data_IF_529009060353
#
_entry.id   IF_529009060353
#
_cell.length_a   1.000
_cell.length_b   1.000
_cell.length_c   1.000
_cell.angle_alpha   90.00
_cell.angle_beta   90.00
_cell.angle_gamma   90.00
#
_symmetry.space_group_name_H-M   'P 1'
#
loop_
_entity.id
_entity.type
_entity.pdbx_description
1 polymer ?
#
# COMPACT_ATOMS: atom_id res chain seq x y z
N UNK A 1 8.26 -12.10 7.69
CA UNK A 1 8.13 -10.76 7.76
C UNK A 1 7.81 -10.30 9.00
N UNK A 2 8.64 -8.96 9.49
CA UNK A 2 8.01 -8.55 10.69
C UNK A 2 6.59 -8.00 10.80
N UNK A 3 5.60 -7.47 11.58
CA UNK A 3 4.26 -7.56 11.31
C UNK A 3 4.86 -5.71 11.19
N UNK A 4 5.42 -4.62 11.90
CA UNK A 4 5.81 -3.52 11.60
C UNK A 4 7.40 -3.50 11.45
N UNK A 5 7.46 -2.24 11.12
CA UNK A 5 8.99 -1.75 11.36
C UNK A 5 8.98 0.02 11.40
N UNK A 6 9.99 0.31 12.36
CA UNK A 6 10.07 1.44 13.11
C UNK A 6 11.54 2.39 12.23
N UNK A 7 10.88 3.72 11.31
CA UNK A 7 11.65 4.16 10.52
C UNK A 7 12.22 5.56 11.66
N UNK A 8 13.15 6.02 11.56
CA UNK A 8 13.30 7.34 12.35
C UNK A 8 13.43 8.56 11.17
N UNK A 9 12.85 9.48 11.29
CA UNK A 9 12.34 10.53 10.72
C UNK A 9 13.34 12.13 11.56
N UNK A 10 14.08 12.53 11.14
CA UNK A 10 14.81 13.45 12.39
C UNK A 10 14.16 13.33 13.49
N UNK A 11 13.31 14.24 14.34
CA UNK A 11 13.33 13.73 16.06
C UNK A 11 12.22 12.86 15.90
N UNK A 12 11.20 12.29 15.06
CA UNK A 12 10.42 11.37 14.82
C UNK A 12 10.31 10.03 14.95
N UNK A 13 9.44 9.46 15.13
CA UNK A 13 9.73 7.32 14.63
C UNK A 13 8.36 7.34 14.25
N UNK A 14 8.35 6.91 12.48
CA UNK A 14 7.21 6.22 12.33
C UNK A 14 6.71 4.98 11.70
N UNK A 15 6.29 4.43 12.66
CA UNK A 15 6.14 2.81 12.30
C UNK A 15 5.44 2.76 10.81
N UNK A 16 5.70 1.72 10.31
CA UNK A 16 4.84 1.03 9.25
C UNK A 16 4.27 0.12 9.44
N UNK A 17 3.19 -0.26 9.24
CA UNK A 17 2.78 -1.75 9.54
C UNK A 17 1.74 -2.43 8.39
N UNK A 18 2.07 -3.42 8.29
CA UNK A 18 1.89 -4.11 7.05
C UNK A 18 -0.25 -4.90 7.09
N UNK A 19 -0.91 -5.28 6.53
CA UNK A 19 -1.99 -5.68 6.26
C UNK A 19 -2.30 -6.08 4.87
N UNK A 20 -2.20 -7.81 4.66
CA UNK A 20 -2.96 -8.38 3.20
C UNK A 20 -3.90 -8.81 3.03
N UNK A 21 -4.62 -8.91 1.97
CA UNK A 21 -5.65 -8.79 1.63
C UNK A 21 -6.26 -10.66 1.89
N UNK A 22 -7.18 -10.94 3.16
CA UNK A 22 -7.95 -11.96 3.27
C UNK A 22 -8.59 -12.77 2.40
N UNK A 23 -8.36 -12.85 1.58
CA UNK A 23 -10.02 -13.15 0.32
C UNK A 23 -8.83 -13.85 -0.74
N UNK A 24 -7.51 -14.37 -0.36
CA UNK A 24 -6.71 -14.80 -1.12
C UNK A 24 -7.10 -16.32 -1.86
N UNK A 25 -7.88 -17.15 -0.66
CA UNK A 25 -7.98 -18.64 -0.99
C UNK A 25 -9.29 -18.81 -2.01
N UNK A 26 -9.64 -17.75 -1.92
CA UNK A 26 -11.18 -17.32 -2.76
C UNK A 26 -11.26 -16.92 -4.37
N UNK A 27 -9.89 -16.18 -3.97
CA UNK A 27 -9.42 -15.33 -5.42
C UNK A 27 -8.49 -15.86 -6.30
N UNK A 28 -7.81 -16.93 -5.88
CA UNK A 28 -6.17 -17.82 -6.60
C UNK A 28 -6.92 -19.42 -6.26
N UNK A 29 -6.16 -19.79 -7.82
CA UNK A 29 -6.21 -21.38 -7.52
C UNK A 29 -5.69 -22.14 -6.03
N UNK A 30 -5.96 -22.86 -6.03
CA UNK A 30 -5.33 -23.39 -4.35
C UNK A 30 -3.84 -23.85 -4.45
N UNK A 31 -3.03 -24.31 -5.19
CA UNK A 31 -1.90 -24.33 -5.63
C UNK A 31 -1.19 -23.06 -5.59
N UNK A 32 -1.65 -21.91 -5.65
CA UNK A 32 -0.70 -20.81 -4.86
C UNK A 32 -0.83 -20.45 -3.61
N UNK A 33 -1.65 -21.38 -2.79
CA UNK A 33 -2.04 -21.07 -1.60
C UNK A 33 -1.95 -22.08 -0.46
N UNK A 34 -1.64 -22.93 -1.08
CA UNK A 34 -0.88 -24.57 -0.24
C UNK A 34 -0.42 -24.33 0.96
N UNK A 35 -0.16 -24.66 2.05
CA UNK A 35 0.53 -24.27 3.16
C UNK A 35 0.79 -23.19 4.02
N UNK A 36 -0.57 -22.06 3.11
CA UNK A 36 -0.62 -20.95 3.34
C UNK A 36 -1.93 -20.73 4.26
N UNK A 37 -2.28 -19.64 4.96
CA UNK A 37 -2.90 -19.17 5.77
C UNK A 37 -3.32 -17.62 5.54
N UNK A 38 -4.31 -17.35 5.30
CA UNK A 38 -4.90 -15.52 4.75
C UNK A 38 -5.92 -15.15 6.03
N UNK A 39 -6.30 -14.14 7.04
CA UNK A 39 -7.04 -13.73 7.58
C UNK A 39 -6.80 -12.30 8.41
N UNK A 40 -7.63 -11.87 8.17
CA UNK A 40 -7.63 -10.42 9.04
C UNK A 40 -7.94 -10.37 10.25
N UNK A 41 -6.62 -10.91 10.98
CA UNK A 41 -6.59 -10.58 12.74
C UNK A 41 -6.77 -9.31 13.09
N UNK A 42 -8.06 -8.61 13.33
CA UNK A 42 -7.57 -7.03 13.58
C UNK A 42 -7.01 -7.14 15.60
N UNK A 43 -7.29 -8.14 16.02
CA UNK A 43 -6.99 -8.51 17.24
C UNK A 43 -5.61 -8.39 17.38
N UNK A 44 -4.52 -9.15 16.65
CA UNK A 44 -2.73 -8.92 15.98
C UNK A 44 -2.80 -7.39 15.35
N UNK A 45 -3.50 -7.15 14.75
CA UNK A 45 -3.33 -5.93 13.89
C UNK A 45 -3.31 -4.72 15.20
N UNK A 46 -4.03 -4.73 16.03
CA UNK A 46 -4.24 -3.89 17.00
C UNK A 46 -2.62 -3.98 18.22
N UNK A 47 -3.03 -5.18 18.52
CA UNK A 47 -1.37 -5.60 19.24
C UNK A 47 -0.04 -5.22 18.55
N UNK A 48 -0.19 -5.13 17.05
CA UNK A 48 1.06 -4.29 16.14
C UNK A 48 1.55 -3.07 16.11
N UNK A 49 0.07 -2.38 16.23
CA UNK A 49 -0.23 -0.79 16.43
C UNK A 49 0.14 -0.35 17.80
N UNK A 50 -0.23 -1.01 18.86
CA UNK A 50 -0.14 -1.00 20.06
C UNK A 50 1.54 -1.17 21.14
N UNK A 51 1.85 -2.16 19.86
CA UNK A 51 3.80 -2.40 20.68
C UNK A 51 4.48 -1.02 19.49
N UNK A 52 4.29 -1.03 18.38
CA UNK A 52 5.02 0.12 17.67
C UNK A 52 4.66 1.38 19.04
N UNK A 53 3.90 1.27 19.06
CA UNK A 53 3.14 2.57 19.53
C UNK A 53 4.09 2.85 21.33
N UNK A 54 4.10 2.04 21.77
CA UNK A 54 5.07 1.55 23.38
C UNK A 54 6.54 1.52 22.81
N UNK A 55 6.68 1.48 21.99
CA UNK A 55 8.54 1.58 21.19
C UNK A 55 8.93 2.97 21.25
N UNK A 56 8.10 3.91 20.65
CA UNK A 56 8.02 5.19 20.77
C UNK A 56 7.29 5.79 18.97
N UNK A 57 7.03 5.20 18.70
CA UNK A 57 6.26 5.45 17.32
C UNK A 57 5.10 6.60 17.37
N UNK A 58 6.15 8.24 17.04
CA UNK A 58 4.86 8.79 16.72
C UNK A 58 3.68 8.84 15.86
N UNK A 59 3.93 8.38 14.96
CA UNK A 59 3.25 8.23 14.06
C UNK A 59 3.21 7.01 13.09
N UNK A 60 1.59 6.46 12.80
CA UNK A 60 1.53 4.56 12.38
C UNK A 60 1.20 4.89 11.11
N UNK A 61 1.52 4.62 10.24
CA UNK A 61 1.27 4.40 8.43
C UNK A 61 0.87 3.03 8.52
N UNK A 62 -0.36 2.47 8.06
CA UNK A 62 -0.86 0.92 7.86
C UNK A 62 -0.55 0.72 6.13
N UNK A 63 0.27 -0.27 5.39
CA UNK A 63 0.50 -0.74 4.00
C UNK A 63 -0.67 -1.51 3.80
N UNK A 64 -1.83 -1.27 3.26
CA UNK A 64 -2.87 -2.54 3.45
C UNK A 64 -3.22 -2.73 2.06
N UNK A 65 -3.53 -3.93 2.06
CA UNK A 65 -4.45 -4.51 0.67
C UNK A 65 -5.83 -5.02 0.86
N UNK A 66 -6.18 -4.72 1.68
CA UNK A 66 -7.80 -5.35 1.74
C UNK A 66 -8.68 -4.30 0.73
N UNK A 67 -8.19 -3.30 0.50
CA UNK A 67 -9.37 -2.56 -0.29
C UNK A 67 -10.08 -1.13 0.86
N UNK A 68 -10.31 -0.46 -0.07
CA UNK A 68 -11.05 1.25 0.64
C UNK A 68 -11.78 0.65 1.80
N UNK A 69 -13.04 0.44 1.38
CA UNK A 69 -14.30 -0.67 2.16
C UNK A 69 -14.08 -0.82 3.64
N UNK A 70 -12.71 -1.84 3.46
CA UNK A 70 -12.16 -2.51 4.25
C UNK A 70 -11.56 -1.83 5.35
N UNK A 71 -10.64 -0.90 4.88
CA UNK A 71 -9.47 -0.35 5.54
C UNK A 71 -10.30 1.20 6.15
N UNK A 72 -11.46 1.59 5.58
CA UNK A 72 -12.71 2.70 6.24
C UNK A 72 -13.27 1.49 7.48
N UNK A 73 -13.78 0.73 7.52
CA UNK A 73 -13.57 -0.26 8.43
C UNK A 73 -12.92 -0.69 9.63
N UNK A 74 -11.82 -1.22 9.14
CA UNK A 74 -10.76 -0.21 9.78
C UNK A 74 -9.80 0.60 10.82
N UNK A 75 -10.12 1.43 10.20
CA UNK A 75 -9.72 2.72 10.67
C UNK A 75 -11.13 3.02 11.69
N UNK A 76 -12.21 2.80 11.69
CA UNK A 76 -13.24 2.82 12.64
C UNK A 76 -12.73 1.69 14.20
N UNK A 77 -12.31 0.94 13.84
CA UNK A 77 -11.97 -0.31 15.10
C UNK A 77 -10.68 -0.31 15.44
N UNK A 78 -9.84 -0.08 14.67
CA UNK A 78 -8.60 -0.31 15.34
C UNK A 78 -8.21 1.89 15.44
N UNK A 79 -7.51 1.38 17.27
CA UNK A 79 -7.29 2.64 17.62
C UNK A 79 -5.39 2.66 17.02
N UNK A 80 -4.95 4.05 17.03
CA UNK A 80 -3.38 4.77 16.81
C UNK A 80 -3.00 4.64 15.56
N UNK A 81 -3.72 3.92 14.13
CA UNK A 81 -3.32 4.30 12.99
C UNK A 81 -3.65 5.74 12.53
N UNK A 82 -2.73 6.50 12.12
CA UNK A 82 -2.52 7.39 11.67
C UNK A 82 -3.15 7.68 10.17
N UNK A 83 -2.66 7.32 9.40
CA UNK A 83 -2.54 6.73 7.80
C UNK A 83 -2.46 5.85 7.69
N UNK A 84 -3.67 5.17 6.31
CA UNK A 84 -3.50 4.02 5.68
C UNK A 84 -3.45 4.42 4.20
N UNK A 85 -2.04 3.58 3.83
CA UNK A 85 -2.05 3.75 2.22
C UNK A 85 -2.68 2.24 2.01
N UNK A 86 -3.86 2.63 1.36
CA UNK A 86 -5.10 1.42 0.83
C UNK A 86 -4.39 0.99 -0.68
N UNK A 87 -4.27 -0.67 -1.01
CA UNK A 87 -4.29 -0.85 -1.99
C UNK A 87 -5.72 -1.82 -2.70
N UNK A 88 -5.80 -3.02 -3.39
CA UNK A 88 -6.53 -3.75 -4.09
C UNK A 88 -7.46 -3.47 -4.74
N UNK A 89 -8.10 -2.28 -4.58
CA UNK A 89 -9.61 -2.24 -5.09
C UNK A 89 -9.08 -0.54 -6.26
N UNK A 90 -7.96 -0.59 -6.27
CA UNK A 90 -7.77 0.31 -7.63
C UNK A 90 -8.04 1.59 -7.47
N UNK A 91 -8.56 2.27 -6.27
CA UNK A 91 -8.91 3.67 -6.34
C UNK A 91 -7.59 4.57 -6.56
N UNK A 92 -8.22 5.81 -6.58
CA UNK A 92 -7.47 7.33 -6.57
C UNK A 92 -8.14 8.02 -5.82
N UNK A 93 -7.43 8.36 -4.85
CA UNK A 93 -7.83 9.76 -4.07
C UNK A 93 -7.02 10.59 -4.13
N UNK A 94 -7.66 11.41 -4.91
CA UNK A 94 -6.66 13.11 -5.21
C UNK A 94 -6.76 13.81 -3.98
N UNK A 95 -7.57 13.77 -2.97
CA UNK A 95 -7.89 14.64 -1.87
C UNK A 95 -7.87 13.11 -0.44
N UNK A 96 -6.97 13.27 0.45
CA UNK A 96 -6.86 12.23 1.09
C UNK A 96 -8.59 12.11 1.98
N UNK A 97 -8.89 10.96 2.16
CA UNK A 97 -10.48 10.13 3.03
C UNK A 97 -9.95 10.55 4.31
N UNK A 98 -10.98 11.10 5.44
CA UNK A 98 -10.78 10.70 6.59
C UNK A 98 -11.43 10.05 7.61
N UNK A 99 -11.76 8.93 8.28
CA UNK A 99 -12.42 8.42 9.17
C UNK A 99 -11.98 8.67 10.58
N UNK A 100 -12.50 9.11 11.09
CA UNK A 100 -12.12 9.23 12.78
C UNK A 100 -11.30 9.87 12.34
N UNK A 101 -10.22 9.84 13.30
CA UNK A 101 -8.70 10.35 13.47
C UNK A 101 -7.47 9.98 12.46
N UNK A 102 -8.03 8.96 11.36
CA UNK A 102 -7.58 7.89 10.54
C UNK A 102 -7.41 9.10 8.63
N UNK A 103 -6.27 8.78 8.18
CA UNK A 103 -6.27 9.64 6.98
C UNK A 103 -6.57 8.30 5.87
N UNK A 104 -6.74 8.42 4.51
CA UNK A 104 -6.84 7.18 3.51
C UNK A 104 -6.82 7.25 2.76
N UNK A 105 -5.50 7.00 2.10
CA UNK A 105 -4.96 7.58 0.57
C UNK A 105 -5.17 6.06 -0.13
N UNK A 106 -5.40 5.73 -1.24
CA UNK A 106 -5.16 5.48 -2.63
C UNK A 106 -4.87 5.49 -3.80
N UNK A 107 -3.56 4.99 -4.70
CA UNK A 107 -2.47 5.46 -5.38
C UNK A 107 -3.12 5.09 -6.90
N UNK A 108 -4.37 4.59 -6.81
CA UNK A 108 -4.92 4.04 -8.26
C UNK A 108 -4.12 2.66 -8.86
N UNK A 109 -3.94 2.02 -10.20
CA UNK A 109 -3.50 1.00 -10.24
C UNK A 109 -2.67 1.07 -11.36
N UNK A 110 -1.82 -0.30 -12.13
CA UNK A 110 -1.27 -0.62 -13.15
C UNK A 110 -0.56 0.71 -14.07
N UNK A 111 -0.19 1.15 -13.00
CA UNK A 111 1.34 2.43 -13.01
C UNK A 111 0.34 3.61 -13.28
N UNK A 112 -0.92 3.65 -13.98
CA UNK A 112 -1.42 4.89 -14.35
C UNK A 112 -0.61 6.20 -13.78
N UNK A 113 -0.55 6.16 -11.86
CA UNK A 113 -0.18 7.05 -11.59
C UNK A 113 0.69 7.17 -10.29
N UNK A 114 1.48 8.05 -9.75
CA UNK A 114 2.47 8.38 -8.65
C UNK A 114 1.83 8.67 -7.77
N UNK A 115 1.34 8.41 -6.61
CA UNK A 115 1.19 9.01 -5.41
C UNK A 115 2.02 9.32 -4.60
N UNK A 116 2.40 10.92 -4.35
CA UNK A 116 2.96 11.22 -3.55
C UNK A 116 2.56 12.08 -2.28
N UNK A 117 3.01 11.57 -1.07
CA UNK A 117 1.71 11.77 0.07
C UNK A 117 3.15 12.38 0.75
N UNK A 118 2.90 13.77 1.27
CA UNK A 118 3.99 14.36 2.35
C UNK A 118 3.43 14.47 3.30
N UNK A 119 4.14 14.48 4.44
CA UNK A 119 3.26 14.30 6.21
C UNK A 119 4.58 15.30 6.99
N UNK A 120 3.61 15.77 7.84
CA UNK A 120 4.08 17.00 8.66
C UNK A 120 4.19 16.10 10.74
N UNK A 121 5.13 15.93 10.52
CA UNK A 121 5.08 14.81 11.94
C UNK A 121 5.06 15.79 13.31
N UNK A 122 5.16 15.13 14.19
CA UNK A 122 4.48 15.98 15.49
C UNK A 122 5.12 15.28 16.40
N UNK A 123 4.81 15.17 17.52
CA UNK A 123 5.27 14.20 18.83
C UNK A 123 4.08 13.24 19.15
N UNK A 124 2.78 14.11 18.47
CA UNK A 124 1.57 12.93 18.67
C UNK A 124 0.58 12.50 17.29
N UNK A 125 1.73 12.34 15.81
CA UNK A 125 1.41 11.65 15.01
C UNK A 125 1.89 12.70 13.89
N UNK A 126 0.53 12.97 12.71
CA UNK A 126 0.73 13.58 11.65
C UNK A 126 0.05 14.42 11.94
N UNK A 127 0.23 15.90 12.13
CA UNK A 127 -0.24 17.03 12.56
C UNK A 127 -0.58 17.73 10.63
N UNK A 128 -0.19 17.29 9.63
CA UNK A 128 -0.67 17.38 8.74
C UNK A 128 -0.19 16.19 7.46
N UNK A 129 -0.69 16.39 6.03
CA UNK A 129 -0.68 15.41 4.83
C UNK A 129 -1.24 16.39 3.53
N UNK A 130 -0.51 16.00 2.81
CA UNK A 130 -0.58 16.53 1.55
C UNK A 130 -0.70 15.44 0.57
N UNK A 131 -1.37 15.33 -0.11
CA UNK A 131 -1.31 14.30 -1.53
C UNK A 131 -0.95 15.41 -2.76
N UNK A 132 -0.07 14.72 -3.82
CA UNK A 132 -0.18 14.99 -5.09
C UNK A 132 0.03 13.65 -5.27
N UNK A 133 -1.46 13.64 -7.17
CA UNK A 133 -1.34 12.88 -8.12
C UNK A 133 -0.58 13.43 -9.16
N UNK A 134 0.52 12.54 -9.34
CA UNK A 134 1.75 12.90 -10.40
C UNK A 134 1.23 11.49 -11.32
N UNK A 135 0.46 12.24 -12.84
CA UNK A 135 -0.27 10.81 -13.78
C UNK A 135 1.26 10.61 -14.53
N UNK A 136 1.40 8.94 -14.63
CA UNK A 136 2.20 8.59 -15.61
C UNK A 136 2.00 8.79 -17.11
N UNK A 137 1.89 9.48 -17.58
CA UNK A 137 1.45 9.81 -19.28
C UNK A 137 3.04 9.09 -19.98
N UNK A 138 2.96 8.02 -20.31
CA UNK A 138 4.03 7.28 -20.86
C UNK A 138 4.69 7.85 -22.48
N UNK A 139 3.97 8.44 -23.29
CA UNK A 139 4.28 9.45 -24.28
C UNK A 139 5.03 10.64 -24.01
N UNK A 140 4.97 10.95 -23.01
CA UNK A 140 5.57 12.14 -22.13
C UNK A 140 6.76 12.04 -21.33
N UNK A 141 7.26 11.08 -21.46
CA UNK A 141 8.48 10.30 -20.19
C UNK A 141 9.45 9.50 -21.14
N UNK A 142 10.71 10.22 -20.70
CA UNK A 142 11.85 9.54 -21.91
C UNK A 142 11.99 8.28 -21.07
N UNK A 143 12.12 6.99 -22.17
CA UNK A 143 12.17 5.75 -21.67
C UNK A 143 13.03 5.82 -20.88
N UNK A 144 13.07 4.18 -19.98
CA UNK A 144 14.31 3.63 -19.06
C UNK A 144 14.93 2.80 -19.85
N UNK A 145 16.35 3.06 -20.52
CA UNK A 145 16.41 2.15 -21.93
C UNK A 145 17.07 1.16 -21.39
N UNK A 146 17.61 0.99 -20.25
CA UNK A 146 17.69 -0.16 -19.13
C UNK A 146 16.63 -1.25 -19.15
N UNK A 147 15.94 -0.59 -18.63
CA UNK A 147 14.92 -1.39 -18.81
C UNK A 147 13.84 -1.72 -20.02
N UNK A 148 14.08 -0.94 -20.97
CA UNK A 148 13.34 -1.19 -22.16
C UNK A 148 13.98 -2.36 -22.60
N UNK A 149 15.36 -2.90 -22.53
CA UNK A 149 16.44 -3.60 -23.38
C UNK A 149 16.65 -5.27 -22.31
N UNK A 150 16.09 -4.96 -20.82
CA UNK A 150 16.01 -6.20 -20.20
C UNK A 150 15.02 -6.53 -20.36
N UNK A 151 13.74 -6.09 -21.03
CA UNK A 151 12.27 -6.19 -20.96
C UNK A 151 11.88 -6.96 -22.75
N UNK A 152 12.75 -6.48 -23.15
CA UNK A 152 12.99 -7.00 -24.81
C UNK A 152 13.79 -8.38 -24.45
N UNK A 153 14.71 -8.50 -23.82
CA UNK A 153 15.34 -9.58 -23.46
C UNK A 153 14.43 -10.52 -22.71
N UNK A 154 13.73 -10.26 -22.26
CA UNK A 154 12.85 -11.12 -21.17
C UNK A 154 11.84 -11.78 -21.82
N UNK A 155 10.96 -11.26 -22.92
CA UNK A 155 10.07 -11.05 -23.91
C UNK A 155 10.20 -11.52 -25.09
N UNK A 156 11.09 -11.90 -25.77
CA UNK A 156 12.03 -12.52 -26.53
C UNK A 156 11.59 -13.92 -26.88
N UNK A 157 11.84 -14.97 -26.13
CA UNK A 157 11.27 -16.44 -26.13
C UNK A 157 9.77 -16.40 -26.57
N UNK A 158 9.16 -15.17 -25.88
CA UNK A 158 7.53 -15.31 -25.58
C UNK A 158 7.25 -14.37 -26.97
N UNK A 159 7.82 -14.12 -27.90
CA UNK A 159 7.52 -12.85 -28.77
C UNK A 159 5.93 -13.20 -29.98
N UNK A 160 6.07 -15.20 -30.04
CA UNK A 160 4.95 -15.50 -31.24
C UNK A 160 3.46 -15.77 -30.25
N UNK A 161 3.88 -16.17 -28.72
CA UNK A 161 3.06 -16.53 -28.20
C UNK A 161 2.10 -14.91 -27.63
N UNK A 162 2.81 -14.07 -27.78
CA UNK A 162 2.31 -12.61 -27.38
C UNK A 162 2.11 -11.53 -28.09
N UNK A 163 2.02 -11.87 -29.41
CA UNK A 163 1.66 -11.02 -30.31
C UNK A 163 1.18 -11.76 -31.10
N UNK A 164 0.75 -12.85 -31.63
CA UNK A 164 0.20 -13.27 -32.25
C UNK A 164 -1.61 -13.19 -32.45
N UNK A 165 -1.99 -12.11 -33.52
CA UNK A 165 -3.69 -12.74 -33.44
C UNK A 165 -4.19 -13.21 -32.71
N UNK A 166 -5.42 -13.47 -31.71
CA UNK A 166 -5.85 -15.07 -31.34
C UNK A 166 -6.81 -15.01 -32.88
N UNK A 167 -7.36 -15.57 -33.69
CA UNK A 167 -8.27 -16.14 -34.64
C UNK A 167 -9.31 -15.89 -34.10
#
# INVERSE_FOLDING_TARGET
FPAYRIHRVGPYALAVVGASYPYVKVSHPESFTEGLSFALDERRLQEAVDKARAEGANAVVLLSHNGMQLDAALAERIRGIDLILSGHTHDLTPRPWRVGKTWIVAGSAAGKALMRVDLKLWKGGIANLRVRVLPVLAEHLPKAEDVEAFLKAQLAPHQDHLFTPLA
#
